data_IF_195202597976
#
_entry.id   IF_195202597976
#
_cell.length_a   1.000
_cell.length_b   1.000
_cell.length_c   1.000
_cell.angle_alpha   90.00
_cell.angle_beta   90.00
_cell.angle_gamma   90.00
#
_symmetry.space_group_name_H-M   'P 1'
#
loop_
_entity.id
_entity.type
_entity.pdbx_description
1 polymer ?
#
# COMPACT_ATOMS: atom_id res chain seq x y z
N UNK A 1 12.91 25.40 7.05
CA UNK A 1 12.45 24.48 6.39
C UNK A 1 12.34 25.18 4.91
N UNK A 2 11.85 24.20 3.79
CA UNK A 2 11.79 24.18 2.69
C UNK A 2 11.01 22.92 1.60
N UNK A 3 10.50 23.69 0.52
CA UNK A 3 9.92 23.04 -0.30
C UNK A 3 11.01 22.63 -1.80
N UNK A 4 10.95 21.30 -1.70
CA UNK A 4 12.04 20.81 -3.15
C UNK A 4 10.88 20.38 -4.13
N UNK A 5 11.08 21.51 -4.66
CA UNK A 5 10.21 20.66 -6.37
C UNK A 5 11.25 21.26 -7.79
N UNK A 6 11.48 19.81 -7.83
CA UNK A 6 12.51 20.24 -9.17
C UNK A 6 11.86 19.50 -10.34
N UNK A 7 11.96 20.13 -11.38
CA UNK A 7 11.74 19.73 -12.46
C UNK A 7 11.94 18.32 -13.11
N UNK A 8 11.56 17.48 -14.09
CA UNK A 8 11.55 16.30 -14.02
C UNK A 8 13.24 16.17 -14.91
N UNK A 9 13.44 17.48 -15.42
CA UNK A 9 15.14 17.34 -16.35
C UNK A 9 15.96 17.62 -15.58
N UNK A 10 15.65 18.34 -14.16
CA UNK A 10 16.38 18.26 -12.76
C UNK A 10 17.15 16.87 -12.17
N UNK A 11 16.24 16.07 -12.09
CA UNK A 11 16.39 14.89 -11.78
C UNK A 11 16.56 13.78 -12.82
N UNK A 12 16.17 13.71 -13.33
CA UNK A 12 16.54 12.45 -14.92
C UNK A 12 17.39 13.47 -15.83
N UNK A 13 18.25 14.37 -15.65
CA UNK A 13 19.38 14.76 -16.69
C UNK A 13 18.96 14.80 -18.29
N UNK A 14 20.15 14.93 -18.77
CA UNK A 14 19.46 13.98 -20.46
C UNK A 14 21.00 12.46 -20.12
N UNK A 15 20.30 11.50 -21.25
CA UNK A 15 20.81 10.28 -21.07
C UNK A 15 20.72 9.27 -19.78
N UNK A 16 19.83 9.71 -18.88
CA UNK A 16 19.78 9.04 -17.87
C UNK A 16 19.19 7.57 -17.73
N UNK A 17 20.28 6.62 -17.73
CA UNK A 17 20.35 5.35 -17.43
C UNK A 17 20.61 3.92 -16.24
N UNK A 18 20.28 4.90 -15.51
CA UNK A 18 20.93 4.20 -14.04
C UNK A 18 19.45 3.81 -12.97
N UNK A 19 19.12 3.03 -12.83
CA UNK A 19 17.71 2.33 -12.62
C UNK A 19 18.23 1.39 -10.40
N UNK A 20 17.39 1.78 -9.93
CA UNK A 20 17.14 0.62 -8.86
C UNK A 20 15.82 -0.42 -8.98
N UNK A 21 16.21 -1.47 -8.43
CA UNK A 21 15.54 -2.67 -9.06
C UNK A 21 15.29 -3.17 -7.60
N UNK A 22 14.32 -4.04 -6.69
CA UNK A 22 14.11 -4.29 -5.84
C UNK A 22 13.43 -5.72 -5.91
N UNK A 23 13.72 -6.96 -5.44
CA UNK A 23 13.78 -8.15 -6.01
C UNK A 23 12.34 -8.56 -5.39
N UNK A 24 11.61 -9.58 -5.20
CA UNK A 24 10.68 -10.26 -4.28
C UNK A 24 9.53 -9.81 -3.81
N UNK A 25 9.74 -8.19 -3.80
CA UNK A 25 8.58 -7.14 -3.10
C UNK A 25 7.93 -7.23 -4.43
N UNK A 26 8.10 -7.27 -5.53
CA UNK A 26 7.09 -6.32 -6.58
C UNK A 26 6.57 -7.29 -7.27
N UNK A 27 6.53 -8.92 -7.05
CA UNK A 27 5.96 -9.50 -8.03
C UNK A 27 4.48 -10.00 -7.99
N UNK A 28 4.20 -9.01 -6.40
CA UNK A 28 2.78 -9.53 -5.96
C UNK A 28 1.93 -8.07 -5.89
N UNK A 29 0.75 -7.64 -6.04
CA UNK A 29 -0.09 -6.82 -5.39
C UNK A 29 0.05 -6.08 -6.22
N UNK A 30 0.68 -4.50 -6.23
CA UNK A 30 0.70 -3.27 -6.88
C UNK A 30 1.16 -3.27 -7.69
N UNK A 31 2.98 -4.09 -7.79
CA UNK A 31 3.98 -4.44 -8.52
C UNK A 31 3.57 -5.23 -9.78
N UNK A 32 2.21 -6.55 -9.45
CA UNK A 32 2.01 -7.14 -10.52
C UNK A 32 0.91 -6.42 -11.24
N UNK A 33 -0.06 -5.51 -10.81
CA UNK A 33 -0.95 -4.51 -11.40
C UNK A 33 -0.38 -3.31 -12.21
N UNK A 34 0.94 -3.29 -11.48
CA UNK A 34 2.18 -1.99 -12.67
C UNK A 34 2.90 -2.38 -12.42
N UNK A 35 2.90 -2.86 -13.71
CA UNK A 35 4.57 -3.43 -13.92
C UNK A 35 5.52 -2.14 -14.10
N UNK A 36 7.16 -2.23 -13.54
CA UNK A 36 7.84 -1.22 -13.37
C UNK A 36 7.59 -0.23 -12.50
N UNK A 37 6.50 -0.19 -12.31
CA UNK A 37 6.22 1.21 -11.05
C UNK A 37 7.33 1.41 -9.85
N UNK A 38 7.72 0.15 -9.00
CA UNK A 38 8.19 0.42 -7.79
C UNK A 38 10.01 0.18 -8.40
N UNK A 39 10.03 -0.20 -9.75
CA UNK A 39 11.37 0.43 -10.31
C UNK A 39 11.71 2.12 -9.90
N UNK A 40 10.31 2.63 -10.76
CA UNK A 40 10.77 4.10 -11.02
C UNK A 40 10.35 4.67 -9.34
N UNK A 41 9.61 3.78 -8.55
CA UNK A 41 9.79 4.35 -6.93
C UNK A 41 11.05 3.92 -6.12
N UNK A 42 11.69 3.09 -6.17
CA UNK A 42 13.12 2.61 -5.95
C UNK A 42 14.41 3.83 -6.36
N UNK A 43 14.17 3.88 -7.96
CA UNK A 43 15.14 5.17 -8.18
C UNK A 43 14.51 6.50 -7.70
N UNK A 44 13.66 6.88 -7.87
CA UNK A 44 13.55 8.51 -7.39
C UNK A 44 13.74 8.35 -6.07
N UNK A 45 13.77 7.66 -5.01
CA UNK A 45 13.99 7.49 -3.49
C UNK A 45 15.08 7.57 -3.08
N UNK A 46 15.72 6.59 -4.30
CA UNK A 46 17.42 6.76 -3.83
C UNK A 46 18.11 8.25 -4.46
N UNK A 47 17.83 8.85 -5.28
CA UNK A 47 18.42 10.02 -5.59
C UNK A 47 17.53 10.85 -4.80
N UNK A 48 16.40 11.17 -4.07
CA UNK A 48 16.01 11.99 -3.10
C UNK A 48 16.76 11.77 -1.94
N UNK A 49 17.04 10.19 -1.24
CA UNK A 49 17.66 10.33 0.00
C UNK A 49 19.32 10.34 -0.55
N UNK A 50 20.12 10.72 -1.49
CA UNK A 50 21.11 11.14 -2.06
C UNK A 50 21.54 12.79 -1.72
N UNK A 51 20.20 13.11 -2.16
CA UNK A 51 20.19 14.44 -2.11
C UNK A 51 19.60 15.07 -1.03
N UNK A 52 19.00 15.09 -0.47
CA UNK A 52 18.28 15.74 0.74
C UNK A 52 19.25 15.04 1.69
N UNK A 53 19.24 13.86 2.42
CA UNK A 53 20.17 13.38 3.11
C UNK A 53 19.75 13.44 4.33
N UNK A 54 18.08 12.77 4.37
CA UNK A 54 17.44 13.32 5.44
C UNK A 54 17.45 12.06 7.08
N UNK A 55 17.56 12.80 8.23
CA UNK A 55 17.73 11.51 9.27
C UNK A 55 16.30 10.42 9.27
N UNK A 56 15.14 11.46 8.75
CA UNK A 56 14.06 10.71 9.01
C UNK A 56 13.57 11.03 7.69
N UNK A 57 12.65 9.97 6.63
CA UNK A 57 11.51 10.06 5.69
C UNK A 57 10.59 9.25 6.51
N UNK A 58 9.47 10.19 6.11
CA UNK A 58 7.77 9.67 6.42
C UNK A 58 6.98 9.20 5.43
N UNK A 59 6.39 8.26 5.46
CA UNK A 59 5.57 7.38 4.20
C UNK A 59 4.72 7.08 4.90
N UNK A 60 3.34 6.63 4.10
CA UNK A 60 2.32 6.23 4.39
C UNK A 60 2.18 5.09 4.61
N UNK A 61 1.10 3.81 5.78
CA UNK A 61 0.74 2.77 5.45
C UNK A 61 0.01 2.83 4.62
N UNK A 62 -0.48 3.31 4.31
CA UNK A 62 -1.77 3.47 3.35
C UNK A 62 -1.22 2.60 1.75
N UNK A 63 0.38 2.98 1.20
CA UNK A 63 1.01 2.73 0.25
C UNK A 63 2.12 1.52 0.51
N UNK A 64 1.31 0.41 1.74
CA UNK A 64 2.23 -0.16 2.34
C UNK A 64 3.15 -1.37 1.52
N UNK A 65 3.22 -1.57 0.50
CA UNK A 65 3.79 -1.92 -0.52
C UNK A 65 5.26 -1.33 -1.22
N UNK A 66 4.92 -0.38 -0.67
CA UNK A 66 5.64 0.96 -1.24
C UNK A 66 6.70 0.87 0.04
N UNK A 67 5.91 0.89 1.28
CA UNK A 67 6.74 1.10 2.78
C UNK A 67 7.62 -0.05 2.56
N UNK A 68 7.54 -1.47 2.41
CA UNK A 68 8.59 -2.56 2.62
C UNK A 68 9.44 -2.61 1.97
N UNK A 69 9.10 -1.82 0.79
CA UNK A 69 10.26 -2.00 -0.49
C UNK A 69 11.10 -0.62 -0.39
N UNK A 70 10.67 0.49 0.27
CA UNK A 70 11.96 1.60 0.54
C UNK A 70 12.32 1.20 2.00
N UNK A 71 12.12 0.25 2.89
CA UNK A 71 12.22 0.00 3.83
C UNK A 71 13.36 -1.54 3.39
N UNK A 72 12.95 -1.85 2.54
CA UNK A 72 13.89 -3.19 2.16
C UNK A 72 15.60 -1.82 1.23
N UNK A 73 15.12 -1.41 0.65
CA UNK A 73 16.02 -0.35 0.22
C UNK A 73 16.93 0.45 0.69
N UNK A 74 15.90 1.24 2.06
CA UNK A 74 16.91 1.39 3.27
C UNK A 74 18.53 0.70 3.45
N UNK A 75 17.73 -0.73 4.14
CA UNK A 75 18.79 -1.33 4.57
C UNK A 75 19.72 -2.01 3.44
N UNK A 76 19.03 -2.15 2.56
CA UNK A 76 20.06 -3.12 1.69
C UNK A 76 21.05 -2.11 0.94
N UNK A 77 20.99 -1.21 0.75
CA UNK A 77 21.66 0.08 0.19
C UNK A 77 22.37 1.08 1.70
N UNK A 78 22.53 0.56 2.63
CA UNK A 78 22.57 1.32 4.05
C UNK A 78 23.03 2.78 4.29
N UNK A 79 21.49 3.17 3.75
CA UNK A 79 21.23 4.75 3.66
C UNK A 79 20.87 4.52 5.74
N UNK A 80 21.59 5.91 6.17
CA UNK A 80 21.33 6.35 7.48
C UNK A 80 19.71 6.68 8.21
N UNK A 81 19.07 6.65 6.26
CA UNK A 81 17.82 7.57 6.91
C UNK A 81 16.86 6.70 7.36
N UNK A 82 16.22 6.81 8.45
CA UNK A 82 15.54 5.94 9.43
C UNK A 82 14.01 6.42 8.71
N UNK A 83 13.35 4.89 8.15
CA UNK A 83 11.75 4.99 7.79
C UNK A 83 10.58 5.36 8.64
N UNK A 84 9.84 6.26 8.74
CA UNK A 84 8.89 6.51 9.68
C UNK A 84 7.92 6.13 9.03
N UNK A 85 6.41 5.06 9.64
CA UNK A 85 5.90 4.54 9.14
C UNK A 85 4.10 5.58 9.35
N UNK A 86 3.48 6.78 8.84
CA UNK A 86 2.37 6.87 9.16
C UNK A 86 1.71 6.46 9.24
N UNK A 87 0.43 6.35 10.11
CA UNK A 87 -0.82 6.02 10.08
C UNK A 87 -1.52 6.57 8.96
N UNK A 88 -2.70 5.18 8.42
CA UNK A 88 -3.55 5.74 7.46
C UNK A 88 -4.44 6.81 8.06
N UNK A 89 -4.48 8.13 7.27
CA UNK A 89 -5.48 8.88 7.81
C UNK A 89 -6.82 8.82 6.87
N UNK A 90 -7.92 8.80 7.89
CA UNK A 90 -9.12 8.19 6.87
C UNK A 90 -10.14 9.51 6.86
N UNK A 91 -11.11 9.72 6.09
CA UNK A 91 -12.14 10.48 6.06
C UNK A 91 -13.19 9.87 6.87
N UNK A 92 -14.07 11.32 7.37
CA UNK A 92 -15.07 10.56 8.17
C UNK A 92 -15.98 9.23 7.92
N UNK A 93 -16.10 8.95 6.64
CA UNK A 93 -16.61 7.45 6.13
C UNK A 93 -16.10 6.19 6.64
N UNK A 94 -14.38 6.68 6.84
CA UNK A 94 -13.92 5.57 6.93
C UNK A 94 -12.83 5.59 5.77
N UNK A 95 -13.27 6.32 4.56
CA UNK A 95 -12.50 5.99 3.10
C UNK A 95 -10.79 6.87 3.50
N UNK A 96 -9.78 6.11 3.25
CA UNK A 96 -8.50 5.98 3.14
C UNK A 96 -8.30 7.50 2.15
N UNK A 97 -7.75 8.54 3.01
CA UNK A 97 -7.50 9.79 2.23
C UNK A 97 -6.77 9.36 0.88
N UNK A 98 -6.90 10.08 -0.01
CA UNK A 98 -6.25 10.00 -1.35
C UNK A 98 -6.45 11.27 -2.48
N UNK A 99 -5.54 11.89 -2.89
CA UNK A 99 -5.71 12.69 -4.10
C UNK A 99 -6.70 12.03 -5.23
N UNK A 100 -6.66 10.64 -5.07
CA UNK A 100 -7.58 10.26 -6.37
C UNK A 100 -9.01 10.57 -5.87
N UNK A 101 -9.51 10.29 -4.90
CA UNK A 101 -10.55 10.95 -3.97
C UNK A 101 -11.47 12.07 -4.72
N UNK A 102 -10.91 12.81 -5.10
CA UNK A 102 -11.38 13.99 -5.63
C UNK A 102 -11.48 13.75 -7.10
N UNK A 103 -11.00 12.57 -7.39
CA UNK A 103 -11.75 11.91 -8.90
C UNK A 103 -12.85 11.15 -9.27
N UNK A 104 -13.48 10.98 -7.53
CA UNK A 104 -14.60 10.35 -7.38
C UNK A 104 -15.88 11.28 -7.48
N UNK A 105 -17.14 11.04 -8.16
CA UNK A 105 -18.51 11.03 -7.95
C UNK A 105 -18.75 10.98 -6.87
N UNK A 106 -19.66 12.01 -6.29
CA UNK A 106 -20.41 12.20 -4.86
C UNK A 106 -20.76 10.62 -4.39
N UNK A 107 -21.39 10.38 -5.23
CA UNK A 107 -22.23 8.55 -4.85
C UNK A 107 -20.98 7.66 -4.90
N UNK A 108 -19.57 7.91 -5.67
CA UNK A 108 -18.56 6.77 -5.82
C UNK A 108 -17.80 6.87 -4.37
N UNK A 109 -17.75 8.42 -3.90
CA UNK A 109 -16.88 8.41 -2.73
C UNK A 109 -17.56 7.62 -1.60
N UNK A 110 -18.43 8.12 -1.54
CA UNK A 110 -19.74 7.38 -0.28
C UNK A 110 -19.59 6.02 -0.27
N UNK A 111 -19.77 5.21 -1.67
CA UNK A 111 -19.63 4.19 -1.81
C UNK A 111 -17.99 3.60 -1.34
N UNK A 112 -17.46 3.93 -1.73
CA UNK A 112 -15.60 3.67 -1.78
C UNK A 112 -15.44 3.36 -0.04
N UNK A 113 -16.11 3.97 0.70
CA UNK A 113 -16.14 3.80 1.97
C UNK A 113 -16.56 1.78 2.18
N UNK A 114 -16.96 1.33 1.42
CA UNK A 114 -16.92 0.03 1.65
C UNK A 114 -15.53 -0.96 1.70
N UNK A 115 -14.98 0.07 1.21
CA UNK A 115 -13.56 -0.83 1.29
C UNK A 115 -12.78 -1.21 2.74
N UNK A 116 -12.95 0.26 3.41
CA UNK A 116 -12.82 0.18 4.92
C UNK A 116 -13.90 -0.98 6.00
N UNK A 117 -14.84 -0.82 5.59
CA UNK A 117 -15.95 -1.97 6.21
C UNK A 117 -15.32 -3.31 5.66
N UNK A 118 -14.97 -4.03 4.67
CA UNK A 118 -14.77 -4.91 4.42
C UNK A 118 -13.78 -5.64 5.19
N UNK A 119 -12.20 -4.41 5.23
CA UNK A 119 -11.43 -4.38 6.02
C UNK A 119 -11.56 -4.32 7.60
N UNK A 120 -12.36 -3.36 7.88
CA UNK A 120 -13.10 -3.99 9.42
C UNK A 120 -13.59 -5.68 9.66
N UNK A 121 -14.49 -5.63 9.11
CA UNK A 121 -15.39 -7.28 8.93
C UNK A 121 -14.10 -8.34 8.87
N UNK A 122 -13.20 -8.52 7.80
CA UNK A 122 -11.65 -9.10 8.00
C UNK A 122 -10.74 -9.14 9.33
N UNK A 123 -10.93 -7.92 9.98
CA UNK A 123 -10.33 -7.38 11.10
C UNK A 123 -11.21 -8.55 12.39
N UNK A 124 -12.36 -8.32 12.13
CA UNK A 124 -13.01 -8.69 13.47
C UNK A 124 -13.21 -10.17 13.64
N UNK A 125 -13.18 -10.91 12.13
CA UNK A 125 -13.26 -12.22 11.88
C UNK A 125 -12.02 -12.93 12.52
N UNK A 126 -10.79 -12.21 12.24
CA UNK A 126 -9.50 -12.55 12.66
C UNK A 126 -9.55 -12.45 14.32
N UNK A 127 -10.16 -11.67 14.78
CA UNK A 127 -10.21 -11.72 16.17
C UNK A 127 -11.36 -12.21 16.87
N UNK A 128 -12.25 -12.66 16.22
CA UNK A 128 -13.15 -13.92 17.32
C UNK A 128 -12.68 -15.57 16.51
N UNK A 129 -11.29 -15.78 15.85
CA UNK A 129 -10.55 -16.92 15.75
C UNK A 129 -10.39 -17.01 14.44
N UNK A 130 -11.38 -16.53 13.09
CA UNK A 130 -10.84 -17.12 12.00
C UNK A 130 -9.25 -16.89 11.51
N UNK A 131 -8.73 -17.97 11.01
CA UNK A 131 -7.39 -18.11 10.79
C UNK A 131 -6.58 -18.56 9.47
N UNK A 132 -7.77 -18.67 8.80
CA UNK A 132 -7.42 -19.13 7.52
C UNK A 132 -7.56 -17.92 6.46
N UNK A 133 -5.79 -17.63 5.87
CA UNK A 133 -5.98 -16.52 4.89
C UNK A 133 -7.47 -16.43 3.60
N UNK A 134 -7.65 -17.27 3.27
CA UNK A 134 -8.25 -17.70 2.11
C UNK A 134 -9.67 -17.10 2.47
N UNK A 135 -10.12 -17.41 3.84
CA UNK A 135 -11.67 -17.39 4.64
C UNK A 135 -11.74 -15.95 4.67
N UNK A 136 -10.33 -15.27 5.46
CA UNK A 136 -10.46 -14.09 5.52
C UNK A 136 -10.53 -12.59 4.45
N UNK A 137 -9.75 -13.14 3.22
CA UNK A 137 -10.24 -12.52 1.75
C UNK A 137 -11.47 -12.89 1.05
N UNK A 138 -12.12 -13.75 1.51
CA UNK A 138 -13.39 -14.06 0.63
C UNK A 138 -14.13 -13.39 1.52
N UNK A 139 -14.11 -12.62 2.89
CA UNK A 139 -14.49 -12.01 3.43
C UNK A 139 -14.57 -10.93 3.01
N UNK A 140 -13.83 -10.37 2.51
CA UNK A 140 -13.21 -8.68 2.37
C UNK A 140 -14.14 -8.85 1.10
N UNK A 141 -13.91 -10.05 -0.16
CA UNK A 141 -14.38 -10.29 -1.52
C UNK A 141 -15.63 -9.77 -1.07
N UNK A 142 -16.62 -10.42 -0.72
CA UNK A 142 -18.19 -10.47 -0.07
C UNK A 142 -18.59 -9.03 0.36
N UNK A 143 -17.77 -8.88 0.98
CA UNK A 143 -18.34 -7.52 1.54
C UNK A 143 -18.15 -6.50 0.59
N UNK A 144 -17.15 -6.24 0.37
CA UNK A 144 -17.18 -5.30 -1.37
C UNK A 144 -18.26 -5.60 -2.17
N UNK A 145 -18.41 -7.03 -2.75
CA UNK A 145 -19.00 -7.29 -4.01
C UNK A 145 -20.87 -7.02 -3.69
N UNK A 146 -21.14 -6.70 -2.46
CA UNK A 146 -22.21 -6.46 -1.68
C UNK A 146 -22.52 -4.81 -2.44
N UNK A 147 -21.72 -3.93 -2.72
CA UNK A 147 -21.68 -2.56 -3.52
C UNK A 147 -21.64 -2.77 -5.12
N UNK A 148 -22.47 -2.61 -5.74
CA UNK A 148 -22.48 -2.82 -7.06
C UNK A 148 -21.26 -1.74 -8.44
N UNK A 149 -21.23 -0.59 -7.38
CA UNK A 149 -20.39 -0.12 -8.17
C UNK A 149 -18.87 0.18 -7.90
N UNK A 150 -18.58 -1.05 -7.33
CA UNK A 150 -17.17 -1.37 -6.54
C UNK A 150 -16.79 -2.83 -7.09
N UNK A 151 -15.88 -2.79 -8.64
CA UNK A 151 -15.22 -3.71 -8.93
C UNK A 151 -13.85 -4.18 -7.97
N UNK A 152 -13.81 -5.07 -7.15
CA UNK A 152 -12.69 -6.11 -6.65
C UNK A 152 -11.72 -6.35 -8.07
N UNK A 153 -10.31 -5.59 -7.75
CA UNK A 153 -9.33 -5.96 -8.61
C UNK A 153 -8.62 -7.03 -7.42
N UNK A 154 -8.02 -6.91 -6.40
CA UNK A 154 -7.19 -7.46 -5.80
C UNK A 154 -7.76 -7.61 -4.01
N UNK A 155 -7.48 -8.61 -3.46
CA UNK A 155 -7.90 -9.10 -2.24
C UNK A 155 -6.17 -9.95 -1.70
N UNK A 156 -5.82 -9.56 -1.21
CA UNK A 156 -4.29 -10.84 -0.83
C UNK A 156 -4.05 -10.51 0.85
N UNK A 157 -4.23 -11.55 1.27
CA UNK A 157 -3.42 -11.44 2.68
C UNK A 157 -2.38 -12.07 2.69
N UNK A 158 -1.22 -11.24 3.22
CA UNK A 158 0.54 -11.73 2.99
C UNK A 158 1.09 -11.17 4.36
N UNK A 159 1.99 -12.11 4.50
CA UNK A 159 3.01 -11.40 5.57
C UNK A 159 3.52 -9.96 5.20
N UNK A 160 3.21 -9.40 6.33
CA UNK A 160 3.53 -7.84 6.73
C UNK A 160 5.07 -7.09 5.85
N UNK A 161 6.00 -8.17 6.60
CA UNK A 161 7.68 -7.84 6.05
C UNK A 161 8.01 -8.41 5.03
N UNK A 162 7.59 -10.14 4.48
CA UNK A 162 7.96 -10.14 2.98
C UNK A 162 6.78 -9.98 1.91
N UNK A 163 5.86 -9.64 2.14
CA UNK A 163 4.39 -9.52 1.18
C UNK A 163 4.49 -10.78 0.55
N UNK A 164 4.97 -11.98 0.94
CA UNK A 164 4.91 -13.53 0.82
C UNK A 164 3.27 -13.63 1.06
N UNK A 165 2.34 -14.44 -0.44
CA UNK A 165 1.25 -15.22 0.51
C UNK A 165 1.02 -15.77 1.65
N UNK A 166 0.49 -15.81 2.79
CA UNK A 166 -0.01 -16.50 3.29
C UNK A 166 -1.11 -17.93 3.57
N UNK A 167 -0.88 -19.19 4.19
CA UNK A 167 -2.16 -19.60 4.17
C UNK A 167 -3.26 -19.67 5.43
N UNK A 168 -2.62 -19.48 6.62
CA UNK A 168 -2.80 -19.44 7.97
C UNK A 168 -2.30 -18.05 8.56
N UNK A 169 -2.95 -17.38 9.24
CA UNK A 169 -2.29 -16.24 10.08
C UNK A 169 -2.46 -16.64 11.67
N UNK A 170 -0.93 -16.24 12.02
CA UNK A 170 -0.22 -16.88 12.92
C UNK A 170 -0.23 -15.95 13.98
N UNK A 171 1.32 -15.92 15.05
CA UNK A 171 2.17 -14.76 15.67
C UNK A 171 2.34 -13.58 14.92
N UNK A 172 2.78 -14.24 13.49
CA UNK A 172 3.59 -12.76 12.52
C UNK A 172 2.20 -11.64 12.35
N UNK A 173 2.96 -10.64 11.80
CA UNK A 173 1.80 -9.32 11.63
C UNK A 173 1.60 -9.68 10.01
N UNK A 174 0.56 -9.87 9.99
CA UNK A 174 -0.29 -10.00 8.48
C UNK A 174 -1.02 -8.57 7.95
N UNK A 175 -0.47 -8.75 6.49
CA UNK A 175 -0.96 -7.42 5.95
C UNK A 175 -2.77 -7.67 5.04
N UNK A 176 -3.44 -7.64 5.51
CA UNK A 176 -4.49 -7.47 4.36
C UNK A 176 -4.96 -6.50 3.60
N UNK A 177 -4.21 -6.54 2.10
CA UNK A 177 -4.47 -5.10 1.27
C UNK A 177 -5.02 -5.49 -0.12
N UNK A 178 -5.94 -4.36 0.03
CA UNK A 178 -7.10 -4.44 -1.09
C UNK A 178 -6.94 -3.37 -2.01
N UNK A 179 -7.31 -3.79 -3.60
CA UNK A 179 -7.63 -2.81 -4.39
C UNK A 179 -8.71 -3.16 -5.07
N UNK A 180 -9.22 -2.13 -5.32
CA UNK A 180 -10.46 -2.06 -6.14
C UNK A 180 -10.84 -0.37 -7.01
N UNK A 181 -11.77 -0.70 -8.04
CA UNK A 181 -12.65 0.66 -9.05
C UNK A 181 -13.55 0.86 -8.64
N UNK A 182 -13.34 1.90 -8.27
CA UNK A 182 -14.93 2.93 -8.08
C UNK A 182 -14.84 3.59 -9.88
N UNK A 183 -15.80 3.32 -10.73
CA UNK A 183 -15.73 3.67 -12.36
C UNK A 183 -13.95 3.85 -12.46
N UNK A 184 -13.60 4.50 -13.08
CA UNK A 184 -12.46 5.02 -13.47
C UNK A 184 -10.94 5.10 -12.40
N UNK A 185 -11.79 5.00 -10.95
CA UNK A 185 -10.67 5.45 -10.07
C UNK A 185 -10.42 4.27 -9.24
N UNK A 186 -8.75 3.69 -9.68
CA UNK A 186 -8.45 2.38 -8.63
C UNK A 186 -7.95 3.19 -7.19
N UNK A 187 -8.79 2.40 -6.24
CA UNK A 187 -8.28 2.85 -4.56
C UNK A 187 -7.63 1.87 -3.81
N UNK A 188 -6.71 1.87 -3.12
CA UNK A 188 -6.23 1.15 -2.32
C UNK A 188 -6.79 1.41 -1.11
N UNK A 189 -6.34 0.15 -0.46
CA UNK A 189 -6.23 0.14 1.38
C UNK A 189 -6.13 -0.91 1.28
N UNK A 190 -5.52 -0.65 3.04
CA UNK A 190 -5.05 -2.23 3.94
C UNK A 190 -5.32 -1.94 5.46
N UNK A 191 -4.85 -3.04 6.03
CA UNK A 191 -5.03 -3.05 7.61
C UNK A 191 -3.36 -4.00 7.79
N UNK A 192 -3.06 -4.06 8.94
CA UNK A 192 -2.16 -5.01 9.83
C UNK A 192 -2.69 -5.16 10.35
N UNK A 193 -2.64 -6.86 10.66
CA UNK A 193 -3.53 -7.69 12.02
C UNK A 193 -2.34 -8.35 12.59
N UNK A 194 -1.92 -8.70 13.58
CA UNK A 194 -1.26 -9.37 14.75
C UNK A 194 -1.90 -10.61 15.90
N UNK A 195 -1.88 -11.45 16.35
CA UNK A 195 -2.51 -12.07 16.87
C UNK A 195 -3.14 -11.36 18.18
N UNK A 196 -2.87 -10.08 18.42
CA UNK A 196 -2.67 -9.31 19.89
C UNK A 196 -3.76 -8.27 19.49
N UNK A 197 -3.95 -7.86 18.19
CA UNK A 197 -4.53 -6.55 17.64
C UNK A 197 -6.13 -6.79 17.23
#
# INVERSE_FOLDING_TARGET
DYVFAPDKEEIYGENFSTLVTVENLTETLEGASRPGHFRGVATIVTILFNTIRPDFAFFGQKDAQQVAIIKRLTKDLGFDTEIVVGKIVREESGLAMSSRNALLSVEEREKAAVIYKALRAAKIAVKEGERNAAAVAAIVRSTIAGEPLAQVDYVAVVDNETLAPVEKITENAVLIAVAARFGNVRLIDNTVINKRS
#
